data_IF_170437279373
#
_entry.id   IF_170437279373
#
_cell.length_a   1.000
_cell.length_b   1.000
_cell.length_c   1.000
_cell.angle_alpha   90.00
_cell.angle_beta   90.00
_cell.angle_gamma   90.00
#
_symmetry.space_group_name_H-M   'P 1'
#
loop_
_entity.id
_entity.type
_entity.pdbx_description
1 polymer ?
#
# COMPACT_ATOMS: atom_id res chain seq x y z
N UNK A 1 -30.22 -33.45 37.13
CA UNK A 1 -29.12 -33.29 36.07
C UNK A 1 -28.76 -32.01 36.20
N UNK A 2 -27.24 -32.04 36.65
CA UNK A 2 -25.98 -30.70 37.22
C UNK A 2 -25.83 -30.70 36.44
N UNK A 3 -25.91 -29.43 35.66
CA UNK A 3 -25.39 -28.41 34.30
C UNK A 3 -23.83 -29.01 34.91
N UNK A 4 -22.85 -29.08 34.29
CA UNK A 4 -21.37 -29.29 34.38
C UNK A 4 -21.42 -27.68 34.26
N UNK A 5 -20.39 -27.10 35.23
CA UNK A 5 -19.88 -25.72 34.81
C UNK A 5 -18.64 -25.76 34.30
N UNK A 6 -18.64 -25.95 32.93
CA UNK A 6 -17.18 -25.71 31.96
C UNK A 6 -17.59 -24.07 31.83
N UNK A 7 -15.83 -23.70 32.83
CA UNK A 7 -15.71 -22.61 32.41
C UNK A 7 -15.38 -21.94 30.68
N UNK A 8 -15.83 -20.86 30.34
CA UNK A 8 -15.79 -20.16 29.50
C UNK A 8 -14.67 -19.97 28.84
N UNK A 9 -13.83 -20.59 28.42
CA UNK A 9 -12.49 -20.05 28.11
C UNK A 9 -12.75 -18.75 26.86
N UNK A 10 -12.66 -17.86 27.39
CA UNK A 10 -11.82 -16.57 26.68
C UNK A 10 -10.87 -16.48 26.36
N UNK A 11 -10.06 -16.64 25.02
CA UNK A 11 -9.14 -15.70 24.34
C UNK A 11 -9.47 -14.35 23.82
N UNK A 12 -8.42 -13.79 24.50
CA UNK A 12 -7.95 -12.06 23.91
C UNK A 12 -8.06 -12.48 21.71
N UNK A 13 -9.07 -11.94 21.80
CA UNK A 13 -8.89 -11.34 20.42
C UNK A 13 -7.12 -11.11 19.60
N UNK A 14 -6.47 -10.48 20.03
CA UNK A 14 -4.71 -10.15 19.50
C UNK A 14 -4.32 -11.46 19.52
N UNK A 15 -4.74 -12.06 20.78
CA UNK A 15 -3.79 -13.85 21.10
C UNK A 15 -4.39 -14.60 19.90
N UNK A 16 -5.62 -14.63 19.44
CA UNK A 16 -6.40 -15.50 18.47
C UNK A 16 -5.00 -14.73 16.90
N UNK A 17 -5.40 -13.66 17.16
CA UNK A 17 -4.63 -13.03 15.81
C UNK A 17 -2.78 -13.49 15.45
N UNK A 18 -2.46 -13.51 16.92
CA UNK A 18 -0.88 -13.74 16.83
C UNK A 18 -0.68 -14.98 16.93
N UNK A 19 -1.53 -16.20 17.22
CA UNK A 19 -0.93 -17.74 17.41
C UNK A 19 -1.61 -17.59 16.15
N UNK A 20 -2.53 -17.52 15.02
CA UNK A 20 -2.55 -17.24 13.61
C UNK A 20 -1.43 -17.53 12.90
N UNK A 21 -0.96 -16.07 13.09
CA UNK A 21 0.14 -15.67 12.21
C UNK A 21 0.96 -16.56 12.63
N UNK A 22 1.46 -17.06 13.76
CA UNK A 22 2.66 -17.87 14.07
C UNK A 22 2.80 -19.05 13.30
N UNK A 23 1.17 -19.56 13.26
CA UNK A 23 1.05 -20.97 12.81
C UNK A 23 1.27 -21.01 11.30
N UNK A 24 1.00 -19.98 10.98
CA UNK A 24 1.14 -19.52 9.07
C UNK A 24 2.65 -19.57 8.93
N UNK A 25 3.16 -18.60 9.90
CA UNK A 25 4.71 -18.81 9.53
C UNK A 25 5.15 -19.77 9.52
N UNK A 26 5.45 -20.81 10.61
CA UNK A 26 5.51 -22.27 11.17
C UNK A 26 5.14 -22.94 9.66
N UNK A 27 3.97 -22.85 9.67
CA UNK A 27 3.46 -24.07 8.39
C UNK A 27 4.40 -23.22 7.21
N UNK A 28 4.68 -22.25 6.98
CA UNK A 28 4.67 -22.05 5.37
C UNK A 28 6.62 -21.95 5.52
N UNK A 29 7.36 -21.79 6.71
CA UNK A 29 8.85 -22.61 7.02
C UNK A 29 8.68 -23.99 7.41
N UNK A 30 7.74 -24.73 7.07
CA UNK A 30 8.27 -26.22 7.03
C UNK A 30 8.43 -26.80 6.16
N UNK A 31 8.89 -27.94 5.72
CA UNK A 31 8.94 -29.04 4.72
C UNK A 31 7.63 -28.61 3.41
N UNK A 32 8.06 -28.40 2.34
CA UNK A 32 7.39 -28.71 1.25
C UNK A 32 6.50 -30.43 1.76
N UNK A 33 5.43 -30.66 0.98
CA UNK A 33 5.05 -31.80 0.60
C UNK A 33 5.64 -32.84 -0.38
N UNK A 34 6.24 -32.17 -1.15
CA UNK A 34 6.88 -32.98 -2.41
C UNK A 34 8.54 -33.13 -2.57
N UNK A 35 8.74 -31.53 -2.74
CA UNK A 35 9.84 -30.64 -2.44
C UNK A 35 10.66 -30.76 -0.90
N UNK A 36 10.76 -32.00 -0.05
CA UNK A 36 10.96 -32.44 0.96
C UNK A 36 12.18 -31.37 1.39
N UNK A 37 13.09 -31.44 0.52
CA UNK A 37 14.25 -30.78 0.88
C UNK A 37 13.79 -29.06 0.95
N UNK A 38 13.39 -28.54 0.84
CA UNK A 38 12.86 -27.07 0.68
C UNK A 38 11.47 -26.80 1.47
N UNK A 39 11.36 -25.88 2.05
CA UNK A 39 10.54 -24.88 2.42
C UNK A 39 8.80 -24.87 1.89
N UNK A 40 8.19 -24.56 2.27
CA UNK A 40 6.89 -23.99 1.56
C UNK A 40 7.22 -23.13 0.97
N UNK A 41 7.44 -21.85 1.94
CA UNK A 41 8.02 -20.36 1.07
C UNK A 41 8.95 -20.67 0.01
N UNK A 42 9.65 -21.41 0.42
CA UNK A 42 11.09 -21.59 -0.52
C UNK A 42 10.61 -21.75 -2.29
N UNK A 43 9.67 -22.87 -2.04
CA UNK A 43 9.05 -23.50 -3.48
C UNK A 43 8.09 -22.54 -4.08
N UNK A 44 7.31 -21.80 -2.80
CA UNK A 44 6.62 -20.48 -3.89
C UNK A 44 7.09 -19.54 -4.41
N UNK A 45 8.44 -18.77 -3.69
CA UNK A 45 9.08 -18.15 -4.01
C UNK A 45 9.91 -18.20 -5.67
N UNK A 46 10.64 -19.96 -5.50
CA UNK A 46 11.23 -20.15 -6.96
C UNK A 46 10.14 -20.82 -7.99
N UNK A 47 9.19 -21.14 -7.89
CA UNK A 47 8.28 -21.32 -8.26
C UNK A 47 7.20 -20.87 -9.49
N UNK A 48 6.84 -19.47 -9.24
CA UNK A 48 6.36 -18.31 -9.66
C UNK A 48 6.01 -18.62 -11.09
N UNK A 49 4.98 -18.56 -11.83
CA UNK A 49 4.62 -18.43 -13.12
C UNK A 49 5.77 -17.18 -13.67
N UNK A 50 6.43 -17.71 -14.47
CA UNK A 50 7.54 -16.41 -15.04
C UNK A 50 6.33 -15.19 -15.68
N UNK A 51 5.60 -15.67 -16.02
CA UNK A 51 4.24 -14.58 -17.32
C UNK A 51 3.61 -14.26 -15.97
N UNK A 52 3.55 -14.20 -14.90
CA UNK A 52 2.48 -13.62 -13.67
C UNK A 52 2.69 -11.97 -14.49
N UNK A 53 1.70 -11.68 -14.12
CA UNK A 53 1.55 -10.19 -14.88
C UNK A 53 1.12 -9.30 -13.49
N UNK A 54 1.72 -8.02 -13.40
CA UNK A 54 1.43 -7.08 -12.31
C UNK A 54 0.10 -6.97 -11.70
N UNK A 55 0.06 -6.84 -10.83
CA UNK A 55 -1.07 -6.29 -10.12
C UNK A 55 -2.34 -5.47 -10.88
N UNK A 56 -3.05 -5.60 -11.05
CA UNK A 56 -4.34 -4.61 -11.54
C UNK A 56 -5.05 -4.09 -10.04
N UNK A 57 -3.86 -2.64 -10.09
CA UNK A 57 -4.47 -2.06 -9.09
C UNK A 57 -6.03 -1.50 -9.30
N UNK A 58 -6.55 -1.24 -10.24
CA UNK A 58 -7.58 -0.38 -10.79
C UNK A 58 -8.52 -1.43 -10.78
N UNK A 59 -8.32 -2.40 -10.32
CA UNK A 59 -9.31 -3.50 -10.54
C UNK A 59 -9.95 -3.83 -8.72
N UNK A 60 -8.80 -4.05 -7.74
CA UNK A 60 -8.83 -4.37 -6.39
C UNK A 60 -9.06 -3.30 -5.16
N UNK A 61 -8.15 -2.18 -5.81
CA UNK A 61 -7.90 -1.24 -5.07
C UNK A 61 -9.54 -0.19 -4.62
N UNK A 62 -10.14 -0.46 -5.57
CA UNK A 62 -11.49 0.13 -4.54
C UNK A 62 -12.58 -0.68 -4.17
N UNK A 63 -12.01 -1.74 -3.69
CA UNK A 63 -12.56 -2.89 -2.89
C UNK A 63 -12.03 -3.01 -1.52
N UNK A 64 -10.90 -3.33 -1.84
CA UNK A 64 -9.95 -4.02 -0.55
C UNK A 64 -8.97 -2.21 -0.24
N UNK A 65 -9.09 -1.32 -0.75
CA UNK A 65 -8.27 -0.15 -0.05
C UNK A 65 -9.37 0.87 0.42
N UNK A 66 -8.62 1.99 1.58
CA UNK A 66 -9.34 2.49 2.02
C UNK A 66 -10.00 4.05 1.26
N UNK A 67 -10.44 4.94 1.45
CA UNK A 67 -11.31 5.93 0.56
C UNK A 67 -10.83 7.37 1.37
N UNK A 68 -10.30 7.97 0.52
CA UNK A 68 -10.35 9.44 1.21
C UNK A 68 -10.97 10.13 0.14
N UNK A 69 -11.26 11.66 0.82
CA UNK A 69 -11.62 12.66 -0.67
C UNK A 69 -10.65 13.54 -0.35
N UNK A 70 -9.97 14.18 -1.12
CA UNK A 70 -8.85 15.52 -1.32
C UNK A 70 -8.63 16.34 -2.82
N UNK A 71 -8.32 17.39 -2.19
CA UNK A 71 -8.14 18.06 -3.70
C UNK A 71 -6.99 18.34 -4.10
N UNK A 72 -6.44 18.75 -5.31
CA UNK A 72 -5.21 18.87 -5.78
C UNK A 72 -5.02 20.80 -6.39
N UNK A 73 -4.01 20.88 -5.85
CA UNK A 73 -3.39 22.57 -5.80
C UNK A 73 -2.14 22.50 -6.73
N UNK A 74 -1.99 22.34 -8.16
CA UNK A 74 -1.07 22.85 -8.94
C UNK A 74 -0.22 21.71 -9.11
N UNK A 75 -0.93 19.98 -8.80
CA UNK A 75 -0.15 19.16 -9.00
C UNK A 75 0.27 18.45 -7.82
N UNK A 76 -0.32 19.09 -6.98
CA UNK A 76 0.35 18.92 -5.35
C UNK A 76 -0.84 18.81 -4.47
N UNK A 77 -1.07 17.16 -3.69
CA UNK A 77 -2.03 16.41 -2.83
C UNK A 77 -1.67 16.04 -1.56
N UNK A 78 -2.24 17.21 -0.53
CA UNK A 78 -2.14 16.24 0.69
C UNK A 78 -2.64 15.64 1.46
N UNK A 79 -1.67 14.86 1.72
CA UNK A 79 -2.22 12.93 1.86
C UNK A 79 -1.84 12.34 3.04
N UNK A 80 -2.81 12.27 4.05
CA UNK A 80 -1.62 11.13 5.56
C UNK A 80 -0.38 12.04 5.64
N UNK A 81 0.00 13.51 6.35
CA UNK A 81 0.40 14.21 6.38
C UNK A 81 1.80 14.54 5.77
N UNK A 82 1.63 13.64 4.75
CA UNK A 82 2.67 13.96 3.46
C UNK A 82 2.35 14.46 2.40
N UNK A 83 3.11 15.16 1.47
CA UNK A 83 2.43 15.51 -0.33
C UNK A 83 2.79 14.42 -0.77
N UNK A 84 1.80 14.26 -1.96
CA UNK A 84 1.75 13.75 -3.11
C UNK A 84 1.82 14.12 -4.61
N UNK A 85 2.65 14.04 -5.42
CA UNK A 85 2.24 14.57 -6.99
C UNK A 85 1.52 13.65 -7.87
N UNK A 86 1.32 14.22 -8.78
CA UNK A 86 0.04 13.31 -9.71
C UNK A 86 0.69 12.62 -10.43
N UNK A 87 0.88 11.35 -11.24
CA UNK A 87 1.91 10.27 -11.45
C UNK A 87 0.80 9.15 -12.67
N UNK A 88 1.88 8.43 -13.25
CA UNK A 88 1.24 7.82 -14.39
C UNK A 88 2.50 6.42 -14.10
N UNK A 89 1.63 5.21 -13.85
CA UNK A 89 2.39 3.47 -14.18
C UNK A 89 3.32 3.73 -12.67
N UNK A 90 2.84 5.12 -12.01
CA UNK A 90 4.04 4.70 -10.83
C UNK A 90 4.73 5.98 -11.03
N UNK A 91 5.20 6.98 -11.82
CA UNK A 91 6.36 7.84 -12.13
C UNK A 91 5.20 8.79 -12.21
N UNK A 92 6.23 10.37 -12.04
CA UNK A 92 5.54 11.77 -11.38
C UNK A 92 5.21 11.89 -12.94
N UNK A 93 4.35 12.41 -13.62
CA UNK A 93 3.74 13.11 -14.25
C UNK A 93 4.01 14.03 -14.79
N UNK A 94 4.91 14.84 -16.01
CA UNK A 94 5.48 15.57 -16.35
C UNK A 94 4.98 16.69 -17.71
N UNK A 95 5.73 17.27 -18.05
CA UNK A 95 4.73 18.48 -19.18
C UNK A 95 3.72 17.97 -19.97
N UNK A 96 3.11 17.75 -20.98
CA UNK A 96 1.83 17.17 -21.48
C UNK A 96 1.16 16.42 -20.67
N UNK A 97 1.65 15.68 -20.03
CA UNK A 97 0.65 14.28 -19.33
C UNK A 97 0.63 15.23 -17.98
N UNK A 98 0.90 16.19 -17.54
CA UNK A 98 0.84 16.50 -16.28
C UNK A 98 -0.22 17.65 -16.20
N UNK A 99 0.07 18.66 -17.67
CA UNK A 99 -0.81 19.50 -18.03
C UNK A 99 -2.04 18.82 -17.97
N UNK A 100 -1.97 17.74 -18.97
CA UNK A 100 -3.50 17.17 -18.67
C UNK A 100 -4.17 16.43 -17.95
N UNK A 101 -3.62 15.96 -16.79
CA UNK A 101 -4.40 15.65 -15.65
C UNK A 101 -4.77 17.38 -14.47
N UNK A 102 -4.31 17.88 -14.85
CA UNK A 102 -4.53 19.06 -14.39
C UNK A 102 -5.68 19.79 -14.77
N UNK A 103 -6.20 19.35 -16.02
CA UNK A 103 -6.94 20.19 -16.55
C UNK A 103 -8.57 19.39 -15.90
N UNK A 104 -8.59 18.39 -15.32
CA UNK A 104 -9.29 17.35 -14.65
C UNK A 104 -9.25 17.63 -13.23
N UNK A 105 -8.49 17.74 -12.67
CA UNK A 105 -8.27 17.27 -10.91
C UNK A 105 -8.47 18.93 -10.32
N UNK A 106 -7.83 19.79 -11.11
CA UNK A 106 -7.13 21.33 -10.33
C UNK A 106 -8.21 22.06 -10.05
N UNK A 107 -8.10 22.05 -8.37
CA UNK A 107 -9.60 22.99 -8.37
C UNK A 107 -10.67 22.35 -7.59
N UNK A 108 -10.65 21.06 -7.93
CA UNK A 108 -11.80 19.59 -7.51
C UNK A 108 -11.57 19.23 -6.34
N UNK A 109 -12.67 18.55 -6.07
CA UNK A 109 -12.61 17.56 -5.13
C UNK A 109 -12.33 16.03 -6.20
N UNK A 110 -11.46 15.21 -5.84
CA UNK A 110 -11.62 13.75 -5.78
C UNK A 110 -11.37 12.80 -4.80
N UNK A 111 -12.05 11.41 -5.50
CA UNK A 111 -12.20 10.41 -4.53
C UNK A 111 -10.27 9.76 -4.59
N UNK A 112 -9.38 9.21 -3.63
CA UNK A 112 -8.12 8.63 -3.55
C UNK A 112 -8.83 7.20 -2.59
N UNK A 113 -8.33 6.40 -3.89
CA UNK A 113 -8.43 5.07 -3.15
C UNK A 113 -7.00 4.77 -2.98
N UNK A 114 -6.65 4.45 -1.96
CA UNK A 114 -5.23 3.83 -1.35
C UNK A 114 -5.01 2.37 0.00
N UNK A 115 -3.90 1.86 -0.43
CA UNK A 115 -3.27 0.62 0.43
C UNK A 115 -2.25 1.14 0.81
N UNK A 116 -2.01 1.15 2.63
CA UNK A 116 -0.56 0.75 3.48
C UNK A 116 -0.27 -0.80 3.19
N UNK A 117 1.27 -0.76 3.07
CA UNK A 117 1.99 -1.59 3.73
C UNK A 117 1.94 -1.94 5.00
N UNK A 118 2.72 -3.14 5.47
CA UNK A 118 3.05 -3.25 6.81
C UNK A 118 3.76 -2.96 7.75
N UNK A 119 4.46 -1.71 6.90
CA UNK A 119 5.65 -0.57 7.30
C UNK A 119 5.03 1.01 7.89
N UNK A 120 3.55 0.94 7.31
CA UNK A 120 2.74 2.21 7.37
C UNK A 120 2.93 3.04 6.87
N UNK A 121 3.20 2.56 5.32
CA UNK A 121 3.95 3.27 3.79
C UNK A 121 2.24 3.30 3.01
N UNK A 122 2.48 4.28 2.26
CA UNK A 122 1.15 3.95 1.01
C UNK A 122 1.94 3.12 0.12
N UNK A 123 1.36 1.68 -0.30
CA UNK A 123 2.00 0.60 -0.95
C UNK A 123 1.64 1.21 -2.45
N UNK A 124 -0.12 2.23 -2.81
CA UNK A 124 -0.27 2.33 -3.63
C UNK A 124 -1.59 3.21 -3.28
N UNK A 125 -1.68 4.47 -4.31
CA UNK A 125 -2.90 5.06 -4.12
C UNK A 125 -3.25 5.87 -5.36
N UNK A 126 -4.37 5.73 -5.69
CA UNK A 126 -5.21 6.33 -7.24
C UNK A 126 -6.08 7.19 -6.62
N UNK A 127 -6.19 8.52 -7.85
CA UNK A 127 -7.36 9.45 -7.81
C UNK A 127 -8.27 8.92 -8.95
N UNK A 128 -9.63 8.97 -8.46
CA UNK A 128 -10.89 8.86 -9.33
C UNK A 128 -12.00 9.45 -9.52
N UNK A 129 -12.26 10.10 -10.39
CA UNK A 129 -13.38 11.03 -11.03
C UNK A 129 -14.47 10.56 -11.59
N UNK A 130 -15.54 10.96 -11.03
CA UNK A 130 -16.84 10.27 -11.73
C UNK A 130 -16.71 8.53 -11.68
N UNK A 131 -16.09 7.76 -10.86
CA UNK A 131 -16.03 6.50 -10.66
C UNK A 131 -14.57 5.76 -12.16
N UNK A 132 -14.40 6.90 -12.49
CA UNK A 132 -13.29 6.61 -13.28
C UNK A 132 -11.86 6.54 -13.14
N UNK A 133 -11.23 5.95 -13.25
CA UNK A 133 -9.37 5.89 -12.82
C UNK A 133 -8.86 6.88 -13.24
N UNK A 134 -8.56 8.15 -12.99
CA UNK A 134 -7.35 9.12 -13.69
C UNK A 134 -6.53 9.09 -13.68
N UNK A 135 -5.32 8.76 -12.19
CA UNK A 135 -3.80 8.79 -11.91
C UNK A 135 -3.68 7.92 -10.84
N UNK A 136 -2.35 7.62 -10.72
CA UNK A 136 -1.93 7.54 -9.47
C UNK A 136 -1.72 8.72 -9.08
N UNK A 137 -0.79 8.54 -7.44
CA UNK A 137 -0.44 9.47 -6.65
C UNK A 137 0.90 8.45 -6.30
N UNK A 138 1.71 9.26 -6.92
CA UNK A 138 3.25 9.09 -6.04
C UNK A 138 3.82 10.43 -5.49
N UNK A 139 4.86 9.49 -4.25
CA UNK A 139 5.34 10.22 -2.95
C UNK A 139 6.43 11.65 -3.80
N UNK A 140 5.75 12.62 -2.84
CA UNK A 140 6.54 13.82 -3.56
C UNK A 140 7.93 13.73 -3.26
N UNK A 141 9.05 13.66 -4.25
CA UNK A 141 10.36 13.67 -3.82
C UNK A 141 10.72 14.88 -2.80
N UNK A 142 11.17 14.18 -1.70
CA UNK A 142 12.12 14.90 -0.76
C UNK A 142 13.87 15.68 -1.21
N UNK A 143 13.85 16.66 -1.21
CA UNK A 143 14.93 16.94 -1.43
C UNK A 143 16.02 16.93 0.15
N UNK A 144 16.91 16.28 -0.54
CA UNK A 144 18.26 16.13 0.93
C UNK A 144 18.67 17.72 1.17
N UNK A 145 18.02 18.38 2.25
CA UNK A 145 18.78 19.78 2.71
C UNK A 145 20.47 19.16 2.79
N UNK A 146 21.01 20.01 1.67
CA UNK A 146 22.71 20.23 2.20
C UNK A 146 22.94 20.92 3.54
N UNK A 147 23.30 20.37 4.38
CA UNK A 147 23.22 20.62 5.76
C UNK A 147 24.52 21.76 5.09
N UNK A 148 24.44 23.06 4.65
CA UNK A 148 25.62 23.85 4.48
C UNK A 148 26.51 24.04 6.11
N UNK A 149 27.60 23.35 6.38
CA UNK A 149 28.46 23.68 7.32
C UNK A 149 28.54 25.32 7.48
N UNK A 150 28.10 25.40 8.77
CA UNK A 150 28.16 26.70 9.04
C UNK A 150 29.45 26.59 9.03
N UNK A 151 30.32 28.18 8.56
CA UNK A 151 31.07 29.28 8.79
C UNK A 151 32.36 28.81 9.10
N UNK A 152 33.08 28.26 8.96
CA UNK A 152 34.79 28.74 9.09
C UNK A 152 35.19 30.06 9.08
N UNK A 153 35.22 30.94 10.62
CA UNK A 153 35.79 32.31 10.42
C UNK A 153 34.84 33.16 10.85
N UNK A 154 34.92 33.88 11.66
CA UNK A 154 34.67 35.29 12.70
C UNK A 154 34.70 35.23 14.33
#
# INVERSE_FOLDING_TARGET
NQKSGEEEIIIPFDTIVDQSLSDIETWNNMPHSVHTDKTRWEVFCEMQNKNTQPTNWTAILPHIGKTETSSCNAGIIKFRNTTFVLGLDGEIALGDDLIRLLKYVNGKEFTIYWLDGNDGNVLKAMIYFDDLMLCDLVPQPEYSRSIHERDEQG
#
